data_IF_191000607582
#
_entry.id   IF_191000607582
#
_cell.length_a   1.000
_cell.length_b   1.000
_cell.length_c   1.000
_cell.angle_alpha   90.00
_cell.angle_beta   90.00
_cell.angle_gamma   90.00
#
_symmetry.space_group_name_H-M   'P 1'
#
loop_
_entity.id
_entity.type
_entity.pdbx_description
1 polymer ?
#
# COMPACT_ATOMS: atom_id res chain seq x y z
N UNK A 1 -2.36 -21.26 39.41
CA UNK A 1 -2.43 -19.75 39.02
C UNK A 1 -2.15 -19.64 37.33
N UNK A 2 -3.35 -18.86 37.00
CA UNK A 2 -3.20 -18.26 35.65
C UNK A 2 -2.42 -17.25 35.49
N UNK A 3 -1.93 -17.29 34.40
CA UNK A 3 -0.35 -16.48 34.28
C UNK A 3 -0.91 -15.65 32.95
N UNK A 4 -0.21 -14.72 32.43
CA UNK A 4 -0.23 -14.05 31.60
C UNK A 4 0.56 -13.46 30.91
N UNK A 5 1.01 -14.14 29.46
CA UNK A 5 1.64 -13.09 28.85
C UNK A 5 1.84 -11.97 28.18
N UNK A 6 2.57 -11.39 28.61
CA UNK A 6 3.37 -9.95 28.18
C UNK A 6 3.40 -9.90 26.63
N UNK A 7 3.54 -10.71 25.97
CA UNK A 7 4.54 -10.67 24.19
C UNK A 7 3.03 -10.72 23.36
N UNK A 8 2.43 -11.66 23.77
CA UNK A 8 1.09 -12.36 23.27
C UNK A 8 0.08 -12.36 23.30
N UNK A 9 -0.17 -11.68 24.85
CA UNK A 9 -1.75 -11.49 25.79
C UNK A 9 -2.99 -12.74 26.15
N UNK A 10 -1.87 -13.35 26.13
CA UNK A 10 -2.81 -15.16 26.19
C UNK A 10 -2.86 -15.42 27.89
N UNK A 11 -3.64 -15.67 28.11
CA UNK A 11 -3.73 -16.62 29.68
C UNK A 11 -3.29 -17.95 29.35
N UNK A 12 -2.42 -18.47 30.41
CA UNK A 12 -2.08 -19.68 30.02
C UNK A 12 -1.78 -20.78 31.38
N UNK A 13 -1.71 -21.66 31.81
CA UNK A 13 -1.52 -22.59 33.15
C UNK A 13 -0.44 -23.45 33.23
N UNK A 14 0.56 -23.63 32.04
CA UNK A 14 1.52 -23.89 32.14
C UNK A 14 2.87 -23.29 32.06
N UNK A 15 3.96 -24.13 32.59
CA UNK A 15 4.75 -23.02 32.67
C UNK A 15 5.56 -22.13 31.45
N UNK A 16 4.88 -22.98 29.86
CA UNK A 16 5.83 -22.22 29.13
C UNK A 16 4.60 -21.66 28.40
N UNK A 17 4.22 -20.49 27.39
CA UNK A 17 2.89 -19.82 27.02
C UNK A 17 2.96 -21.17 25.45
N UNK A 18 2.00 -21.17 25.13
CA UNK A 18 1.19 -22.17 24.34
C UNK A 18 1.80 -21.56 22.54
N UNK A 19 1.62 -19.62 22.40
CA UNK A 19 1.59 -19.14 21.26
C UNK A 19 3.04 -18.82 21.20
N UNK A 20 3.90 -18.52 22.11
CA UNK A 20 5.02 -17.93 21.88
C UNK A 20 6.64 -18.90 22.31
N UNK A 21 6.42 -19.95 22.98
CA UNK A 21 6.77 -20.85 23.50
C UNK A 21 7.81 -20.49 24.65
N UNK A 22 7.79 -19.50 25.76
CA UNK A 22 8.38 -18.82 26.09
C UNK A 22 7.81 -18.82 27.36
N UNK A 23 8.57 -19.24 28.62
CA UNK A 23 8.34 -19.66 30.00
C UNK A 23 8.61 -17.92 30.99
N UNK A 24 7.61 -18.22 31.84
CA UNK A 24 8.08 -17.11 32.42
C UNK A 24 9.03 -16.06 33.26
N UNK A 25 10.26 -17.34 33.09
CA UNK A 25 11.35 -16.30 33.47
C UNK A 25 12.03 -15.55 32.53
N UNK A 26 11.68 -16.56 31.58
CA UNK A 26 12.46 -15.56 30.17
C UNK A 26 11.64 -14.21 29.94
N UNK A 27 10.31 -14.22 30.12
CA UNK A 27 9.66 -13.32 30.38
C UNK A 27 10.12 -11.97 30.99
N UNK A 28 10.56 -12.31 32.40
CA UNK A 28 10.69 -11.58 33.54
C UNK A 28 12.36 -11.27 33.02
N UNK A 29 13.01 -11.48 32.88
CA UNK A 29 14.58 -11.62 32.30
C UNK A 29 14.45 -10.43 31.13
N UNK A 30 13.87 -10.50 30.08
CA UNK A 30 13.07 -9.42 29.06
C UNK A 30 12.73 -8.35 29.21
N UNK A 31 12.02 -8.25 30.63
CA UNK A 31 11.58 -6.93 31.17
C UNK A 31 12.53 -5.86 31.99
N UNK A 32 13.03 -7.12 32.90
CA UNK A 32 14.78 -6.25 33.61
C UNK A 32 15.71 -6.00 32.72
N UNK A 33 15.73 -6.47 31.43
CA UNK A 33 17.11 -6.33 30.53
C UNK A 33 16.09 -4.99 29.84
N UNK A 34 15.18 -4.66 29.31
CA UNK A 34 14.09 -3.30 29.06
C UNK A 34 14.07 -1.99 29.99
N UNK A 35 14.42 -2.36 30.59
CA UNK A 35 14.16 -1.74 32.49
C UNK A 35 15.55 -0.88 32.57
N UNK A 36 16.59 -2.10 32.40
CA UNK A 36 18.16 -1.77 32.43
C UNK A 36 18.44 -0.73 31.26
N UNK A 37 17.91 -1.22 29.99
CA UNK A 37 18.01 -0.11 28.78
C UNK A 37 17.73 1.34 28.83
N UNK A 38 16.20 1.09 29.43
CA UNK A 38 15.44 2.30 29.74
C UNK A 38 16.78 3.22 30.63
N UNK A 39 16.50 2.86 31.71
CA UNK A 39 17.52 3.41 33.09
C UNK A 39 19.23 4.01 32.47
N UNK A 40 19.42 3.35 31.43
CA UNK A 40 20.97 3.75 31.34
C UNK A 40 20.98 4.57 29.62
N UNK A 41 19.64 4.77 28.90
CA UNK A 41 19.41 5.73 28.33
C UNK A 41 18.87 7.40 29.39
N UNK A 42 17.99 6.75 29.81
CA UNK A 42 18.21 8.21 30.88
C UNK A 42 19.02 8.46 31.39
N UNK A 43 20.08 7.86 31.99
CA UNK A 43 21.22 8.77 32.66
C UNK A 43 22.27 8.88 31.72
N UNK A 44 22.36 8.66 30.21
CA UNK A 44 23.11 8.97 29.46
C UNK A 44 22.01 10.35 28.70
N UNK A 45 21.03 10.53 28.72
CA UNK A 45 19.94 11.99 28.62
C UNK A 45 20.56 13.21 29.77
N UNK A 46 20.63 12.68 31.12
CA UNK A 46 21.20 13.29 31.94
C UNK A 46 22.62 14.16 32.00
N UNK A 47 23.71 12.97 31.82
CA UNK A 47 24.97 12.86 31.39
C UNK A 47 24.92 14.40 30.61
N UNK A 48 24.16 14.27 29.32
CA UNK A 48 24.23 15.56 27.87
C UNK A 48 23.83 16.52 28.45
N UNK A 49 22.59 16.76 29.35
CA UNK A 49 21.71 17.72 29.70
C UNK A 49 23.03 18.76 30.52
N UNK A 50 23.63 18.30 31.47
CA UNK A 50 24.93 18.97 32.39
C UNK A 50 25.63 19.14 31.57
N UNK A 51 25.87 19.12 30.32
CA UNK A 51 26.89 19.58 29.75
C UNK A 51 26.78 20.20 28.56
N UNK A 52 25.46 20.96 29.02
CA UNK A 52 25.16 21.97 28.08
C UNK A 52 24.80 23.33 28.83
N UNK A 53 24.88 23.31 30.11
CA UNK A 53 24.43 24.77 30.75
C UNK A 53 25.65 25.01 31.46
N UNK A 54 26.80 26.12 30.81
CA UNK A 54 27.87 26.59 31.21
C UNK A 54 28.30 27.47 29.87
N UNK A 55 27.32 28.97 29.90
CA UNK A 55 27.80 30.07 29.34
C UNK A 55 26.98 30.60 29.21
N UNK A 56 26.36 31.94 29.94
CA UNK A 56 25.83 33.48 29.38
C UNK A 56 25.87 34.37 30.69
N UNK A 57 25.56 35.36 31.27
CA UNK A 57 25.67 35.95 32.13
C UNK A 57 24.02 36.66 31.83
N UNK A 58 23.72 37.41 32.95
CA UNK A 58 22.10 38.17 33.15
C UNK A 58 22.35 39.34 32.59
N UNK A 59 21.57 40.13 32.37
CA UNK A 59 20.32 41.21 33.03
C UNK A 59 19.11 41.69 32.07
N UNK A 60 18.05 41.87 32.44
CA UNK A 60 17.28 42.80 32.21
C UNK A 60 16.39 43.44 30.62
N UNK A 61 15.34 43.45 31.35
CA UNK A 61 14.10 43.91 30.70
C UNK A 61 14.05 45.06 29.19
N UNK A 62 12.90 44.88 28.37
CA UNK A 62 12.29 45.84 28.01
C UNK A 62 11.08 45.93 26.91
N UNK A 63 10.14 46.25 26.68
CA UNK A 63 8.76 45.96 25.95
C UNK A 63 9.24 47.05 24.34
N UNK A 64 8.90 46.18 23.09
CA UNK A 64 7.94 46.79 22.68
C UNK A 64 8.29 46.26 21.02
N UNK A 65 6.87 46.31 20.47
CA UNK A 65 6.32 46.01 18.99
C UNK A 65 5.87 47.08 18.07
N UNK A 66 5.68 47.48 17.00
CA UNK A 66 6.59 47.04 15.49
C UNK A 66 6.61 47.65 14.54
N UNK A 67 7.19 47.67 13.49
CA UNK A 67 6.22 47.44 12.47
C UNK A 67 6.55 46.60 11.12
N UNK A 68 5.73 46.06 10.16
CA UNK A 68 6.44 45.37 8.92
C UNK A 68 7.18 45.29 7.94
N UNK A 69 8.20 45.22 7.42
CA UNK A 69 8.42 45.13 6.34
C UNK A 69 8.48 43.51 5.23
N UNK A 70 7.60 43.89 4.23
CA UNK A 70 7.15 43.26 3.06
C UNK A 70 8.55 43.11 2.41
N UNK A 71 8.93 42.06 1.95
CA UNK A 71 10.02 41.85 0.87
C UNK A 71 10.02 41.18 -0.57
N UNK A 72 10.44 42.59 -1.34
CA UNK A 72 10.10 42.32 -2.87
C UNK A 72 11.03 41.07 -3.27
N UNK A 73 10.83 39.91 -4.14
CA UNK A 73 10.78 38.94 -4.54
C UNK A 73 11.50 39.35 -6.23
N UNK A 74 12.81 39.37 -6.35
CA UNK A 74 13.82 40.10 -7.52
C UNK A 74 13.09 39.31 -8.68
N UNK A 75 12.69 39.42 -9.85
CA UNK A 75 12.24 38.93 -11.18
C UNK A 75 13.23 38.64 -12.15
N UNK A 76 14.91 38.59 -11.62
CA UNK A 76 15.90 38.18 -12.42
C UNK A 76 15.91 36.43 -12.27
N UNK A 77 15.51 35.94 -10.86
CA UNK A 77 15.85 34.71 -10.65
C UNK A 77 14.27 33.80 -11.65
N UNK A 78 13.36 34.14 -12.19
CA UNK A 78 12.32 33.66 -12.65
C UNK A 78 13.17 33.81 -14.85
N UNK A 79 14.03 33.97 -15.00
CA UNK A 79 14.28 34.53 -16.38
C UNK A 79 15.57 33.88 -16.88
N UNK A 80 16.59 33.35 -15.63
CA UNK A 80 17.49 32.56 -15.25
C UNK A 80 17.04 31.29 -15.66
N UNK A 81 16.23 30.75 -14.72
CA UNK A 81 15.29 29.21 -14.73
C UNK A 81 14.56 28.95 -16.15
N UNK A 82 14.22 30.03 -16.90
CA UNK A 82 13.38 29.37 -18.04
C UNK A 82 14.19 29.15 -19.13
N UNK A 83 15.72 29.97 -19.16
CA UNK A 83 16.26 29.75 -20.20
C UNK A 83 17.18 28.16 -20.31
N UNK A 84 17.26 27.64 -18.80
CA UNK A 84 17.69 26.21 -18.56
C UNK A 84 16.73 25.47 -18.85
N UNK A 85 15.54 25.78 -18.97
CA UNK A 85 14.22 24.69 -19.33
C UNK A 85 14.68 24.34 -21.21
N UNK A 86 14.04 25.75 -21.98
CA UNK A 86 14.19 25.63 -23.07
C UNK A 86 15.53 25.23 -23.54
N UNK A 87 16.85 25.33 -23.16
CA UNK A 87 17.74 24.36 -23.89
C UNK A 87 17.77 23.19 -23.72
N UNK A 88 17.36 22.34 -22.26
CA UNK A 88 17.26 20.61 -22.63
C UNK A 88 15.89 20.49 -23.30
N UNK A 89 15.26 21.23 -23.69
CA UNK A 89 13.85 20.59 -24.06
C UNK A 89 14.14 20.32 -25.87
N UNK A 90 15.11 21.36 -26.19
CA UNK A 90 15.64 21.28 -27.64
C UNK A 90 16.82 20.38 -27.82
N UNK A 91 17.74 20.28 -27.39
CA UNK A 91 18.38 18.54 -26.89
C UNK A 91 17.82 17.17 -27.00
N UNK A 92 16.70 16.93 -26.94
CA UNK A 92 15.44 16.16 -26.65
C UNK A 92 14.94 15.72 -27.67
N UNK A 93 14.57 16.94 -28.49
CA UNK A 93 14.13 16.50 -29.98
C UNK A 93 14.80 16.81 -30.93
N UNK A 94 16.37 16.78 -30.68
CA UNK A 94 17.25 16.80 -31.60
C UNK A 94 18.26 15.15 -31.57
N UNK A 95 17.60 14.33 -30.59
CA UNK A 95 17.97 13.03 -30.04
C UNK A 95 17.11 12.39 -30.64
N UNK A 96 16.19 12.41 -30.81
CA UNK A 96 14.60 11.60 -31.24
C UNK A 96 14.65 11.83 -32.61
N UNK A 97 15.45 12.32 -33.72
CA UNK A 97 15.61 12.47 -35.17
C UNK A 97 16.80 11.87 -35.56
N UNK A 98 17.37 11.08 -34.81
CA UNK A 98 18.82 10.25 -35.68
C UNK A 98 18.41 8.81 -35.33
N UNK A 99 17.45 8.54 -34.73
CA UNK A 99 17.22 6.90 -34.94
C UNK A 99 16.04 6.46 -35.42
N UNK A 100 16.06 6.27 -36.82
CA UNK A 100 15.26 5.46 -37.73
C UNK A 100 15.53 5.37 -38.17
N UNK A 101 16.19 3.69 -38.69
CA UNK A 101 16.39 3.39 -39.47
C UNK A 101 17.53 1.62 -38.97
N UNK A 102 16.48 0.61 -39.46
CA UNK A 102 16.57 -0.97 -39.85
C UNK A 102 17.26 -1.56 -38.18
N UNK A 103 15.50 -2.38 -38.53
CA UNK A 103 15.43 -3.86 -38.51
C UNK A 103 16.18 -4.82 -37.56
N UNK A 104 15.81 -5.65 -37.14
CA UNK A 104 15.86 -7.46 -36.81
C UNK A 104 17.08 -8.12 -35.96
N UNK A 105 16.43 -8.72 -35.30
CA UNK A 105 17.40 -9.89 -34.43
C UNK A 105 17.91 -9.70 -33.22
N UNK A 106 17.21 -10.72 -32.33
CA UNK A 106 17.98 -11.49 -31.27
C UNK A 106 19.08 -11.60 -31.51
N UNK A 107 19.53 -11.03 -30.43
CA UNK A 107 21.28 -12.53 -29.99
C UNK A 107 20.89 -12.35 -28.23
N UNK A 108 20.95 -13.43 -28.49
CA UNK A 108 21.01 -14.36 -26.54
C UNK A 108 22.42 -15.08 -26.88
N UNK A 109 23.12 -14.97 -25.77
CA UNK A 109 24.32 -15.82 -25.60
C UNK A 109 25.28 -15.32 -25.29
N UNK A 110 26.68 -15.70 -24.30
CA UNK A 110 26.91 -16.19 -23.57
C UNK A 110 28.16 -16.29 -22.94
N UNK A 111 27.68 -16.91 -21.42
CA UNK A 111 29.19 -17.11 -21.12
C UNK A 111 30.00 -19.12 -20.78
N UNK A 112 31.35 -18.71 -21.16
CA UNK A 112 32.09 -19.60 -21.93
C UNK A 112 32.76 -20.63 -21.44
N UNK A 113 32.60 -21.34 -22.05
CA UNK A 113 33.45 -22.71 -22.94
C UNK A 113 33.43 -23.94 -22.05
N UNK A 114 33.31 -24.77 -22.58
CA UNK A 114 34.02 -26.36 -22.64
C UNK A 114 34.36 -27.14 -23.47
N UNK A 115 35.62 -27.23 -23.76
CA UNK A 115 36.21 -28.57 -24.71
C UNK A 115 35.74 -29.36 -26.05
N UNK A 116 36.11 -29.02 -26.84
CA UNK A 116 36.22 -30.42 -28.63
C UNK A 116 35.71 -31.54 -27.76
N UNK A 117 35.47 -32.16 -29.06
CA UNK A 117 36.01 -33.16 -29.88
C UNK A 117 35.30 -33.42 -30.87
N UNK A 118 36.48 -34.09 -32.20
CA UNK A 118 35.79 -34.32 -33.50
C UNK A 118 34.84 -35.85 -33.70
N UNK A 119 34.56 -35.07 -35.35
CA UNK A 119 34.49 -35.88 -35.98
C UNK A 119 33.34 -37.45 -36.44
N UNK A 120 32.50 -38.10 -37.40
CA UNK A 120 32.48 -38.83 -38.25
C UNK A 120 31.29 -39.04 -38.13
N UNK A 121 29.87 -38.61 -39.15
CA UNK A 121 29.07 -39.59 -39.83
C UNK A 121 28.70 -41.17 -39.46
N UNK A 122 27.25 -40.90 -39.52
CA UNK A 122 26.65 -42.44 -40.29
C UNK A 122 24.93 -42.22 -40.60
N UNK A 123 24.77 -42.34 -41.37
CA UNK A 123 22.76 -41.67 -41.85
C UNK A 123 22.50 -43.67 -40.91
N UNK A 124 21.29 -42.85 -41.01
CA UNK A 124 20.26 -44.17 -41.07
C UNK A 124 18.66 -43.27 -41.08
N UNK A 125 17.66 -42.99 -41.80
CA UNK A 125 16.56 -42.65 -41.65
C UNK A 125 15.69 -43.51 -40.57
N UNK A 126 14.96 -43.18 -40.12
CA UNK A 126 13.39 -43.95 -39.25
C UNK A 126 12.49 -42.70 -39.41
N UNK A 127 11.59 -43.07 -39.83
CA UNK A 127 10.75 -41.92 -39.57
C UNK A 127 9.71 -42.11 -38.12
N UNK A 128 9.67 -40.46 -37.88
CA UNK A 128 8.63 -40.39 -36.85
C UNK A 128 8.25 -38.26 -37.22
N UNK A 129 6.69 -38.17 -37.52
CA UNK A 129 6.08 -37.31 -37.06
C UNK A 129 6.62 -36.21 -35.39
N UNK A 130 6.21 -35.10 -36.16
CA UNK A 130 6.30 -34.08 -35.17
C UNK A 130 5.57 -32.61 -35.94
N UNK A 131 4.52 -32.41 -35.93
CA UNK A 131 3.88 -30.89 -35.90
C UNK A 131 4.72 -29.66 -35.57
N UNK A 132 4.90 -28.28 -36.61
CA UNK A 132 5.61 -27.68 -35.85
C UNK A 132 4.40 -26.72 -36.09
N UNK A 133 3.41 -27.01 -35.28
CA UNK A 133 3.01 -25.33 -34.65
C UNK A 133 3.13 -24.36 -34.02
N UNK A 134 4.03 -23.69 -34.02
CA UNK A 134 5.11 -22.47 -33.65
C UNK A 134 3.38 -21.70 -33.53
N UNK A 135 2.70 -21.62 -31.90
CA UNK A 135 1.55 -20.85 -31.22
C UNK A 135 2.36 -20.01 -30.44
N UNK A 136 2.27 -19.12 -30.83
CA UNK A 136 2.28 -17.61 -30.03
C UNK A 136 1.57 -17.88 -28.75
N UNK A 137 2.70 -17.38 -27.87
CA UNK A 137 1.82 -17.72 -26.42
C UNK A 137 0.98 -16.32 -26.44
N UNK A 138 0.02 -16.22 -26.16
CA UNK A 138 -0.84 -15.26 -26.03
C UNK A 138 -1.00 -15.23 -24.55
N UNK A 139 -0.87 -13.99 -23.84
CA UNK A 139 -1.15 -13.60 -22.42
C UNK A 139 -2.08 -14.68 -21.96
N UNK A 140 -2.12 -14.99 -21.06
CA UNK A 140 -3.14 -16.24 -20.18
C UNK A 140 -3.13 -15.38 -18.99
N UNK A 141 -4.31 -14.38 -19.13
CA UNK A 141 -4.75 -14.08 -17.87
C UNK A 141 -6.36 -13.04 -18.03
N UNK A 142 -7.75 -14.31 -18.87
CA UNK A 142 -8.80 -13.40 -18.84
C UNK A 142 -9.29 -13.55 -17.64
N UNK A 143 -8.84 -13.06 -16.48
CA UNK A 143 -9.31 -12.85 -15.25
C UNK A 143 -11.12 -12.35 -15.25
N UNK A 144 -11.99 -13.15 -15.21
CA UNK A 144 -13.12 -12.73 -15.13
C UNK A 144 -13.91 -12.10 -13.99
N UNK A 145 -13.75 -10.20 -14.04
CA UNK A 145 -14.28 -10.20 -12.68
C UNK A 145 -15.71 -9.97 -12.48
N UNK A 146 -16.67 -11.37 -12.46
CA UNK A 146 -18.02 -11.22 -12.10
C UNK A 146 -17.94 -12.53 -11.27
N UNK A 147 -18.27 -12.02 -10.46
CA UNK A 147 -18.77 -13.03 -9.09
C UNK A 147 -20.31 -12.87 -9.38
N UNK A 148 -21.26 -13.84 -9.62
CA UNK A 148 -22.62 -13.88 -10.60
C UNK A 148 -23.52 -13.82 -9.13
N UNK A 149 -22.91 -13.95 -7.77
CA UNK A 149 -23.85 -13.55 -7.01
C UNK A 149 -23.89 -12.00 -6.51
N UNK A 150 -23.23 -11.17 -7.37
CA UNK A 150 -23.32 -9.93 -6.49
C UNK A 150 -24.66 -9.37 -7.10
N UNK A 151 -24.64 -7.99 -6.53
CA UNK A 151 -26.04 -7.51 -6.92
C UNK A 151 -25.93 -5.57 -6.76
N UNK A 152 -26.86 -5.14 -8.10
CA UNK A 152 -26.58 -3.81 -7.56
C UNK A 152 -27.68 -3.30 -6.10
N UNK A 153 -26.21 -2.24 -5.73
CA UNK A 153 -26.82 -1.58 -4.51
C UNK A 153 -28.30 -0.71 -4.61
N UNK A 154 -29.34 -1.37 -3.45
CA UNK A 154 -30.34 -1.02 -3.46
C UNK A 154 -30.34 -0.60 -1.90
N UNK A 155 -30.72 1.23 -1.95
CA UNK A 155 -30.86 1.56 -0.84
C UNK A 155 -32.27 1.00 0.17
N UNK A 156 -33.32 0.34 -0.45
CA UNK A 156 -34.31 -0.18 0.65
C UNK A 156 -33.85 -1.32 0.89
N UNK A 157 -32.88 -1.93 0.33
CA UNK A 157 -32.58 -3.22 0.66
C UNK A 157 -31.57 -3.68 2.16
N UNK A 158 -32.38 -4.74 2.57
CA UNK A 158 -31.22 -4.90 4.30
C UNK A 158 -30.10 -5.61 3.57
N UNK A 159 -28.66 -5.38 4.19
CA UNK A 159 -27.46 -6.02 3.94
C UNK A 159 -26.95 -6.76 5.05
N UNK A 160 -26.03 -8.08 5.21
CA UNK A 160 -25.23 -8.84 6.45
C UNK A 160 -24.21 -8.45 5.87
N UNK A 161 -23.35 -8.86 6.95
CA UNK A 161 -21.88 -9.03 6.92
C UNK A 161 -21.25 -10.13 5.72
N UNK A 162 -20.39 -10.20 4.68
CA UNK A 162 -20.04 -10.98 3.86
C UNK A 162 -20.83 -10.84 2.18
N UNK A 163 -22.01 -9.81 2.39
CA UNK A 163 -22.89 -9.80 1.07
C UNK A 163 -22.13 -8.94 -0.08
N UNK A 164 -22.05 -9.47 -1.23
CA UNK A 164 -21.37 -9.13 -2.35
C UNK A 164 -22.57 -7.78 -3.10
N UNK A 165 -22.07 -6.30 -3.34
CA UNK A 165 -22.84 -5.47 -3.83
C UNK A 165 -21.77 -4.66 -4.98
N UNK A 166 -23.04 -4.40 -6.15
CA UNK A 166 -22.08 -3.94 -7.06
C UNK A 166 -22.74 -2.10 -7.49
N UNK A 167 -21.41 -1.24 -7.20
CA UNK A 167 -21.47 -0.11 -6.82
C UNK A 167 -20.51 0.98 -7.18
N UNK A 168 -20.49 1.85 -8.35
CA UNK A 168 -19.92 2.97 -9.06
C UNK A 168 -19.50 1.35 -10.27
N UNK A 169 -18.74 2.27 -11.05
CA UNK A 169 -17.67 1.59 -12.38
C UNK A 169 -16.46 1.85 -12.51
N UNK A 170 -15.29 1.45 -12.54
CA UNK A 170 -14.25 1.55 -12.85
C UNK A 170 -12.96 1.06 -13.84
N UNK A 171 -12.27 1.40 -14.50
CA UNK A 171 -11.42 0.67 -14.79
C UNK A 171 -10.87 -0.47 -14.26
N UNK A 172 -11.07 -2.33 -14.76
CA UNK A 172 -10.54 -3.21 -13.98
C UNK A 172 -9.76 -4.32 -15.01
N UNK A 173 -10.30 -4.38 -16.24
CA UNK A 173 -9.70 -5.50 -17.60
C UNK A 173 -8.34 -4.70 -18.28
N UNK A 174 -8.02 -2.88 -18.35
CA UNK A 174 -6.95 -2.83 -19.21
C UNK A 174 -7.50 -2.65 -20.27
N UNK A 175 -8.81 -2.49 -20.82
CA UNK A 175 -9.55 -2.79 -22.12
C UNK A 175 -10.20 -1.49 -22.25
N UNK A 176 -9.84 0.03 -22.16
CA UNK A 176 -10.27 1.33 -22.36
C UNK A 176 -11.83 1.24 -23.86
N UNK A 177 -11.39 0.51 -24.44
CA UNK A 177 -12.45 0.06 -25.75
C UNK A 177 -14.28 -0.31 -25.12
N UNK A 178 -13.95 -0.97 -24.33
CA UNK A 178 -15.24 -1.77 -23.30
C UNK A 178 -15.80 -0.95 -23.06
N UNK A 179 -15.50 0.46 -21.73
CA UNK A 179 -16.11 1.18 -21.17
C UNK A 179 -15.46 0.61 -19.33
N UNK A 180 -15.42 1.69 -18.57
CA UNK A 180 -15.49 1.06 -17.45
C UNK A 180 -16.14 -0.03 -16.79
N UNK A 181 -15.60 -0.94 -15.67
CA UNK A 181 -16.60 -2.18 -15.16
C UNK A 181 -17.12 -1.71 -13.97
N UNK A 182 -18.27 -2.82 -13.58
CA UNK A 182 -18.87 -2.15 -12.17
C UNK A 182 -17.88 -2.82 -11.07
N UNK A 183 -17.92 -2.30 -9.92
CA UNK A 183 -16.63 -2.43 -9.04
C UNK A 183 -17.66 -3.54 -7.94
N UNK A 184 -16.95 -4.05 -7.74
CA UNK A 184 -17.74 -5.56 -6.96
C UNK A 184 -16.86 -5.48 -5.25
N UNK A 185 -18.20 -4.78 -4.69
CA UNK A 185 -17.70 -4.64 -2.80
C UNK A 185 -18.08 -5.65 -2.10
N UNK A 186 -17.57 -6.05 -0.97
CA UNK A 186 -18.08 -6.85 0.03
C UNK A 186 -18.19 -5.62 1.71
N UNK A 187 -19.65 -6.44 1.50
CA UNK A 187 -19.55 -5.96 2.78
C UNK A 187 -18.99 -6.20 4.08
N UNK A 188 -18.21 -5.56 5.01
CA UNK A 188 -17.69 -5.58 6.31
C UNK A 188 -18.56 -5.27 7.29
N UNK A 189 -19.55 -4.64 7.77
CA UNK A 189 -20.06 -4.15 8.63
C UNK A 189 -21.48 -3.13 8.10
N UNK A 190 -22.33 -3.26 9.09
CA UNK A 190 -23.27 -3.12 9.08
C UNK A 190 -24.09 -2.53 10.08
N UNK A 191 -24.58 -0.99 10.00
CA UNK A 191 -24.89 -0.17 10.82
C UNK A 191 -26.47 0.10 10.97
N UNK A 192 -27.18 0.76 11.73
CA UNK A 192 -28.69 0.63 11.55
C UNK A 192 -28.64 1.80 10.33
N UNK A 193 -28.26 2.56 10.04
CA UNK A 193 -28.58 3.90 8.84
C UNK A 193 -27.12 3.41 7.73
N UNK A 194 -26.43 2.74 7.96
CA UNK A 194 -25.16 2.76 6.97
C UNK A 194 -24.34 1.09 6.75
N UNK A 195 -24.29 1.03 5.38
CA UNK A 195 -23.04 0.17 5.41
C UNK A 195 -21.49 0.07 5.11
N UNK A 196 -20.58 -0.59 6.17
CA UNK A 196 -19.10 -0.11 5.54
C UNK A 196 -18.84 -1.37 4.37
N UNK A 197 -18.28 -0.84 3.35
CA UNK A 197 -18.03 -1.77 2.31
C UNK A 197 -16.67 -1.21 1.87
N UNK A 198 -15.86 -3.18 1.45
CA UNK A 198 -14.54 -3.04 0.83
C UNK A 198 -14.88 -3.32 -0.76
N UNK A 199 -13.71 -2.60 -1.81
CA UNK A 199 -13.78 -3.25 -2.58
C UNK A 199 -12.84 -4.91 -3.04
N UNK A 200 -13.43 -5.60 -3.58
CA UNK A 200 -13.37 -7.19 -3.77
C UNK A 200 -11.93 -7.03 -3.97
N UNK A 201 -11.68 -6.86 -5.15
CA UNK A 201 -10.21 -6.65 -5.66
C UNK A 201 -9.59 -4.78 -5.43
N UNK A 202 -8.12 -5.03 -5.81
CA UNK A 202 -7.32 -3.74 -5.85
C UNK A 202 -7.26 -2.98 -7.09
N UNK A 203 -8.06 -2.23 -6.91
CA UNK A 203 -8.60 -1.45 -8.55
C UNK A 203 -7.63 -0.76 -8.97
N UNK A 204 -6.65 -0.24 -8.32
CA UNK A 204 -5.02 0.46 -8.88
C UNK A 204 -4.38 0.76 -8.37
N UNK A 205 -3.07 1.00 -8.90
CA UNK A 205 -1.61 1.33 -8.40
C UNK A 205 -1.78 3.08 -8.31
N UNK A 206 -1.53 3.05 -6.81
CA UNK A 206 -1.05 4.41 -6.38
C UNK A 206 -0.21 4.43 -4.96
N UNK A 207 0.66 5.90 -5.38
CA UNK A 207 1.53 5.48 -4.38
C UNK A 207 0.53 6.07 -2.95
N UNK A 208 0.99 5.73 -2.13
CA UNK A 208 0.46 6.63 -0.77
C UNK A 208 1.17 7.96 -0.84
N UNK A 209 1.77 8.49 -1.20
CA UNK A 209 2.69 9.78 -0.98
C UNK A 209 3.52 9.90 -2.81
N UNK A 210 3.09 11.21 -3.46
CA UNK A 210 3.83 11.53 -4.43
C UNK A 210 5.59 11.23 -4.26
N UNK A 211 5.84 12.19 -2.88
CA UNK A 211 7.22 12.44 -2.72
C UNK A 211 7.71 11.52 -1.30
N UNK A 212 8.99 11.37 -0.76
CA UNK A 212 9.27 10.36 -0.07
C UNK A 212 9.46 11.77 0.78
N UNK A 213 8.81 12.11 1.03
CA UNK A 213 8.82 13.31 2.21
C UNK A 213 7.90 13.17 3.69
N UNK A 214 8.09 13.21 4.86
CA UNK A 214 7.33 12.87 6.01
C UNK A 214 6.07 12.98 5.81
N UNK A 215 5.32 11.97 5.84
CA UNK A 215 3.30 12.29 5.37
C UNK A 215 2.71 11.66 6.49
N UNK A 216 1.35 11.91 6.40
CA UNK A 216 0.20 11.09 7.38
C UNK A 216 -0.88 11.22 6.58
N UNK A 217 -1.81 10.33 6.88
CA UNK A 217 -2.99 10.27 5.67
C UNK A 217 -3.37 11.47 5.62
N UNK A 218 -3.78 12.13 6.67
CA UNK A 218 -4.18 13.38 6.09
C UNK A 218 -4.01 14.22 4.99
N UNK A 219 -2.41 14.47 5.01
CA UNK A 219 -1.81 15.40 4.27
C UNK A 219 -1.31 14.21 3.10
N UNK A 220 -1.73 12.76 2.84
CA UNK A 220 -1.00 11.78 1.84
C UNK A 220 -1.79 12.25 0.30
N UNK A 221 -1.28 12.41 -0.84
CA UNK A 221 -1.66 12.36 -2.14
C UNK A 221 -2.52 10.97 -2.20
N UNK A 222 -2.37 10.07 -1.87
CA UNK A 222 -3.21 8.95 -2.03
C UNK A 222 -4.74 9.27 -1.22
N UNK A 223 -4.87 9.93 -0.18
CA UNK A 223 -5.90 10.54 0.45
C UNK A 223 -6.87 11.31 -0.53
N UNK A 224 -6.32 12.43 -0.98
CA UNK A 224 -6.38 13.45 -2.25
C UNK A 224 -7.26 12.57 -2.77
N UNK A 225 -6.76 11.83 -3.87
CA UNK A 225 -6.82 10.66 -5.44
C UNK A 225 -8.06 10.24 -5.08
N UNK A 226 -8.38 9.20 -4.15
CA UNK A 226 -8.79 8.91 -3.02
C UNK A 226 -10.79 9.45 -3.18
N UNK A 227 -10.49 10.79 -2.82
CA UNK A 227 -11.75 11.82 -2.42
C UNK A 227 -12.15 12.83 -3.22
N UNK A 228 -11.06 12.89 -4.59
CA UNK A 228 -11.30 13.64 -5.43
C UNK A 228 -11.73 12.50 -7.32
N UNK A 229 -10.31 12.32 -7.58
CA UNK A 229 -9.53 12.09 -9.00
C UNK A 229 -11.10 10.44 -8.99
N UNK A 230 -10.50 9.49 -8.38
CA UNK A 230 -11.44 8.37 -7.72
C UNK A 230 -12.88 8.09 -7.64
N UNK A 231 -13.15 9.20 -6.77
CA UNK A 231 -14.49 9.48 -6.17
C UNK A 231 -15.04 9.94 -7.75
N UNK A 232 -14.86 10.82 -8.45
CA UNK A 232 -15.65 11.29 -9.64
C UNK A 232 -15.61 10.98 -10.86
N UNK A 233 -14.37 9.59 -11.08
CA UNK A 233 -14.39 8.64 -11.82
C UNK A 233 -15.56 7.81 -11.97
N UNK A 234 -15.19 7.02 -10.32
CA UNK A 234 -15.55 5.79 -9.97
C UNK A 234 -17.76 6.11 -9.98
N UNK A 235 -17.80 7.09 -9.36
CA UNK A 235 -19.38 7.11 -9.20
C UNK A 235 -20.22 8.39 -9.52
N UNK A 236 -20.89 7.92 -10.22
CA UNK A 236 -22.10 8.91 -10.75
C UNK A 236 -22.74 9.91 -9.80
N UNK A 237 -23.38 11.16 -10.30
CA UNK A 237 -23.86 12.07 -8.65
C UNK A 237 -24.78 11.97 -8.20
N UNK A 238 -25.71 10.48 -8.04
CA UNK A 238 -26.49 9.87 -7.92
C UNK A 238 -26.12 9.02 -6.80
N UNK A 239 -25.05 8.24 -7.38
CA UNK A 239 -24.30 7.61 -6.77
C UNK A 239 -23.42 7.89 -5.31
N UNK A 240 -22.84 9.01 -5.69
CA UNK A 240 -22.58 10.22 -4.82
C UNK A 240 -23.24 10.41 -3.50
N UNK A 241 -24.26 10.58 -4.45
CA UNK A 241 -25.17 11.05 -2.68
C UNK A 241 -25.68 10.33 -1.51
N UNK A 242 -25.16 8.21 -1.95
CA UNK A 242 -25.20 7.77 -1.38
C UNK A 242 -23.88 7.09 -0.67
N UNK A 243 -22.22 7.62 -0.85
CA UNK A 243 -21.55 8.09 -0.46
C UNK A 243 -21.51 9.34 1.24
N UNK A 244 -21.57 8.18 2.25
CA UNK A 244 -20.87 8.82 3.30
C UNK A 244 -20.08 9.56 3.94
N UNK A 245 -20.13 10.89 3.80
CA UNK A 245 -18.99 11.78 4.80
C UNK A 245 -18.76 11.36 6.12
N UNK A 246 -17.69 10.14 6.79
CA UNK A 246 -17.20 9.83 7.74
C UNK A 246 -16.18 10.37 8.63
N UNK A 247 -16.08 10.95 9.96
CA UNK A 247 -14.66 11.19 10.57
C UNK A 247 -13.75 9.69 10.43
N UNK A 248 -12.89 10.07 10.29
CA UNK A 248 -11.70 8.57 10.40
C UNK A 248 -10.77 8.98 11.31
N UNK A 249 -10.48 8.07 12.75
CA UNK A 249 -9.10 8.49 13.35
C UNK A 249 -8.44 7.49 13.20
N UNK A 250 -7.01 8.09 12.35
CA UNK A 250 -6.04 7.57 12.19
C UNK A 250 -4.88 7.38 13.36
N UNK A 251 -5.05 5.81 14.65
CA UNK A 251 -3.60 5.88 15.10
C UNK A 251 -2.74 6.01 15.37
N UNK A 252 -2.13 6.23 16.16
CA UNK A 252 -0.34 6.25 15.89
C UNK A 252 0.02 4.64 15.54
N UNK A 253 1.55 4.33 14.83
CA UNK A 253 1.41 2.31 14.84
C UNK A 253 1.56 1.78 16.22
N UNK A 254 0.95 0.82 16.44
CA UNK A 254 1.31 0.75 18.11
C UNK A 254 2.32 -0.70 17.59
N UNK A 255 3.33 -0.93 16.99
CA UNK A 255 4.25 -1.19 16.79
C UNK A 255 6.05 -0.14 17.33
N UNK A 256 5.14 0.60 16.87
CA UNK A 256 6.28 1.97 17.11
C UNK A 256 5.56 3.34 17.33
N UNK A 257 6.44 3.07 18.57
CA UNK A 257 6.82 4.96 19.58
C UNK A 257 7.25 5.41 18.65
N UNK A 258 6.40 6.57 19.13
CA UNK A 258 6.83 8.17 18.57
C UNK A 258 6.36 8.06 16.65
N UNK A 259 5.71 7.36 16.25
CA UNK A 259 4.93 7.52 14.74
C UNK A 259 3.20 8.13 15.02
N UNK A 260 3.69 9.44 14.49
CA UNK A 260 2.82 10.33 14.60
C UNK A 260 1.05 9.63 13.64
N UNK A 261 -0.01 9.21 13.77
CA UNK A 261 -0.65 8.59 12.56
C UNK A 261 -1.38 9.86 12.09
N UNK A 262 -1.31 11.57 12.44
CA UNK A 262 -1.50 12.55 11.66
C UNK A 262 -3.13 13.21 11.94
N UNK A 263 -3.39 12.39 13.18
CA UNK A 263 -4.84 13.11 13.50
C UNK A 263 -6.02 12.74 12.93
N UNK A 264 -7.65 13.32 13.65
CA UNK A 264 -8.83 12.77 12.24
C UNK A 264 -8.63 13.36 11.12
N UNK A 265 -9.39 12.36 10.37
CA UNK A 265 -9.65 13.43 8.90
C UNK A 265 -11.52 13.38 8.93
N UNK A 266 -12.43 13.69 7.76
CA UNK A 266 -13.70 14.03 7.12
C UNK A 266 -12.92 13.20 5.52
N UNK A 267 -13.77 12.12 5.49
CA UNK A 267 -13.40 10.98 4.51
C UNK A 267 -14.97 10.40 3.98
N UNK A 268 -14.76 10.54 2.68
CA UNK A 268 -15.97 9.76 1.45
C UNK A 268 -15.39 8.13 1.21
N UNK A 269 -13.95 8.35 0.82
CA UNK A 269 -13.57 6.98 0.61
C UNK A 269 -11.97 7.15 1.07
N UNK A 270 -11.76 5.19 1.63
CA UNK A 270 -10.90 5.65 2.60
C UNK A 270 -9.55 4.25 2.32
N UNK A 271 -8.77 4.49 2.59
CA UNK A 271 -7.77 2.90 3.13
C UNK A 271 -8.35 2.38 4.47
N UNK A 272 -8.82 1.20 4.35
CA UNK A 272 -8.60 0.80 6.48
C UNK A 272 -7.62 1.52 7.19
N UNK A 273 -7.61 1.39 8.31
CA UNK A 273 -6.30 1.68 9.55
C UNK A 273 -6.14 0.14 10.13
N UNK A 274 -5.34 0.15 10.36
CA UNK A 274 -4.82 -1.45 11.19
C UNK A 274 -5.83 -2.18 12.09
N UNK A 275 -6.17 -1.30 12.98
CA UNK A 275 -7.47 -1.29 13.83
C UNK A 275 -8.67 -1.92 13.06
N UNK A 276 -8.70 -1.10 11.99
CA UNK A 276 -10.36 -1.61 11.56
C UNK A 276 -9.84 -3.05 10.03
N UNK A 277 -8.31 -3.20 10.24
CA UNK A 277 -8.75 -4.81 9.48
C UNK A 277 -8.39 -5.61 10.52
N UNK A 278 -8.15 -5.36 11.80
CA UNK A 278 -7.96 -6.63 13.31
C UNK A 278 -9.69 -6.32 13.71
N UNK A 279 -10.40 -5.56 13.29
CA UNK A 279 -12.28 -5.55 13.64
C UNK A 279 -12.85 -6.15 12.88
N UNK A 280 -13.06 -6.33 11.19
CA UNK A 280 -13.50 -6.44 10.73
C UNK A 280 -12.86 -8.21 9.49
N UNK A 281 -11.39 -8.35 9.67
CA UNK A 281 -10.98 -9.64 9.35
C UNK A 281 -10.44 -10.48 10.54
N UNK A 282 -11.07 -11.71 10.28
CA UNK A 282 -11.06 -12.76 11.46
C UNK A 282 -9.90 -13.13 11.67
N UNK A 283 -8.93 -12.83 10.77
CA UNK A 283 -7.36 -13.52 11.07
C UNK A 283 -7.61 -14.90 10.27
N UNK A 284 -8.47 -15.27 9.43
CA UNK A 284 -8.54 -16.45 8.96
C UNK A 284 -7.11 -17.52 8.46
N UNK A 285 -6.68 -18.04 8.89
CA UNK A 285 -4.93 -18.67 8.22
C UNK A 285 -5.71 -20.01 7.71
N UNK A 286 -4.91 -20.35 6.56
CA UNK A 286 -5.01 -20.69 5.47
C UNK A 286 -4.03 -21.60 4.92
N UNK A 287 -3.81 -21.78 3.62
CA UNK A 287 -2.33 -22.21 3.01
C UNK A 287 -3.07 -22.25 1.44
N UNK A 288 -2.15 -21.40 0.89
CA UNK A 288 -1.73 -21.19 -0.13
C UNK A 288 -0.25 -21.39 -1.12
N UNK A 289 -0.05 -23.19 -2.06
CA UNK A 289 1.02 -23.07 -2.63
C UNK A 289 2.14 -23.60 -1.53
N UNK A 290 1.34 -24.41 -0.94
CA UNK A 290 1.89 -24.32 0.69
C UNK A 290 2.85 -23.56 1.66
N UNK A 291 2.27 -22.39 1.63
CA UNK A 291 2.95 -20.81 2.45
C UNK A 291 1.53 -21.00 2.97
N UNK A 292 2.16 -20.65 4.52
CA UNK A 292 0.76 -20.04 5.59
C UNK A 292 -0.35 -18.62 4.99
N UNK A 293 -0.71 -18.59 5.05
CA UNK A 293 -1.48 -17.28 4.50
C UNK A 293 -2.75 -16.34 5.81
N UNK A 294 -2.73 -15.76 5.58
CA UNK A 294 -4.29 -14.82 6.17
C UNK A 294 -5.16 -14.59 5.23
N UNK A 295 -6.43 -15.77 4.64
CA UNK A 295 -6.77 -15.66 3.64
C UNK A 295 -8.07 -14.80 3.77
N UNK A 296 -8.40 -14.61 4.77
CA UNK A 296 -9.28 -13.71 4.33
C UNK A 296 -9.26 -11.77 4.13
N UNK A 297 -7.85 -11.88 4.86
CA UNK A 297 -7.36 -10.09 4.17
C UNK A 297 -6.39 -10.16 2.78
N UNK A 298 -6.53 -11.52 2.04
CA UNK A 298 -6.06 -11.76 0.34
C UNK A 298 -6.61 -10.53 -0.32
N UNK A 299 -6.11 -10.05 -1.94
CA UNK A 299 -6.66 -9.46 -2.38
C UNK A 299 -5.94 -10.13 -4.25
N UNK A 300 -6.82 -9.89 -4.60
CA UNK A 300 -6.24 -9.40 -6.10
C UNK A 300 -6.13 -8.82 -6.83
N UNK A 301 -5.16 -7.76 -7.78
CA UNK A 301 -5.21 -6.67 -8.02
C UNK A 301 -6.15 -7.00 -9.73
N UNK A 302 -6.79 -6.04 -10.22
CA UNK A 302 -7.41 -5.77 -11.60
C UNK A 302 -6.40 -6.03 -12.58
N UNK A 303 -6.49 -5.85 -13.79
CA UNK A 303 -5.37 -5.95 -14.83
C UNK A 303 -5.11 -4.51 -15.19
N UNK A 304 -6.36 -3.87 -14.84
CA UNK A 304 -5.58 -2.52 -14.86
C UNK A 304 -4.98 -2.04 -13.55
N UNK A 305 -4.92 -2.33 -12.34
CA UNK A 305 -4.05 -1.96 -11.66
C UNK A 305 -2.70 -2.67 -12.24
N UNK A 306 -2.49 -4.16 -12.67
CA UNK A 306 -1.67 -4.80 -12.80
C UNK A 306 -0.59 -3.95 -13.73
N UNK A 307 -1.34 -3.53 -15.01
CA UNK A 307 -1.11 -2.54 -15.86
C UNK A 307 -0.10 -1.52 -15.60
N UNK A 308 -0.94 -0.65 -14.13
CA UNK A 308 -0.30 0.74 -13.58
C UNK A 308 0.95 0.06 -12.70
N UNK A 309 1.25 -0.82 -12.51
CA UNK A 309 2.34 -1.54 -11.66
C UNK A 309 2.19 -2.31 -10.45
N UNK A 310 1.33 -2.40 -10.05
CA UNK A 310 0.69 -3.58 -9.05
C UNK A 310 1.67 -4.62 -9.22
N UNK A 311 2.14 -4.71 -7.99
CA UNK A 311 2.61 -6.32 -7.48
C UNK A 311 1.66 -6.99 -7.83
N UNK A 312 1.95 -8.13 -8.52
CA UNK A 312 1.13 -9.74 -7.95
C UNK A 312 2.60 -11.00 -7.60
N UNK A 313 2.16 -11.87 -7.06
CA UNK A 313 2.76 -12.71 -6.19
C UNK A 313 2.98 -13.89 -7.00
N UNK A 314 3.99 -14.48 -7.75
CA UNK A 314 4.32 -15.31 -8.83
C UNK A 314 3.33 -16.64 -8.73
N UNK A 315 3.10 -16.99 -7.82
CA UNK A 315 2.54 -18.59 -7.70
C UNK A 315 1.13 -18.43 -7.37
N UNK A 316 0.59 -17.16 -6.34
CA UNK A 316 -0.87 -16.89 -6.66
C UNK A 316 -1.91 -15.97 -6.82
N UNK A 317 -0.87 -15.39 -7.67
CA UNK A 317 -1.36 -13.77 -8.15
C UNK A 317 -1.76 -13.17 -6.67
N UNK A 318 -1.57 -12.95 -5.47
CA UNK A 318 -2.23 -11.98 -4.68
C UNK A 318 -0.96 -10.82 -4.76
N UNK A 319 -1.74 -9.50 -4.65
CA UNK A 319 -0.90 -8.20 -4.10
C UNK A 319 -0.78 -8.13 -2.72
N UNK A 320 -0.41 -6.91 -2.45
CA UNK A 320 -0.58 -5.85 -1.33
C UNK A 320 -1.07 -4.91 -1.44
N UNK A 321 -1.67 -4.43 -0.28
CA UNK A 321 -2.41 -3.32 -0.57
C UNK A 321 -2.72 -2.13 0.71
N UNK A 322 -2.73 -0.84 0.32
CA UNK A 322 -2.34 0.36 1.49
C UNK A 322 -3.11 0.37 2.85
N UNK A 323 -2.71 0.40 4.07
CA UNK A 323 -3.47 0.88 4.72
C UNK A 323 -3.32 2.37 5.13
N UNK A 324 -4.31 3.23 5.88
CA UNK A 324 -3.94 4.59 6.23
C UNK A 324 -3.24 4.62 7.25
N UNK A 325 -3.34 3.36 8.24
CA UNK A 325 -2.29 3.75 9.23
C UNK A 325 -0.30 4.24 9.07
N UNK A 326 0.16 4.78 9.99
CA UNK A 326 1.49 5.17 9.33
C UNK A 326 2.40 3.89 9.83
N UNK A 327 3.43 3.90 8.95
CA UNK A 327 4.49 2.39 8.96
C UNK A 327 5.65 2.67 10.37
N UNK A 328 6.64 2.14 10.44
CA UNK A 328 7.92 2.49 10.80
C UNK A 328 8.14 3.70 11.62
N UNK A 329 8.25 4.55 10.27
CA UNK A 329 8.06 5.98 10.70
C UNK A 329 7.00 7.19 9.37
N UNK A 330 6.80 8.33 9.13
CA UNK A 330 6.19 8.63 8.23
C UNK A 330 6.55 8.95 6.89
N UNK A 331 7.81 7.95 6.58
CA UNK A 331 7.88 7.62 5.06
C UNK A 331 7.77 6.50 5.18
N UNK A 332 7.00 5.77 5.68
CA UNK A 332 6.18 4.20 5.55
C UNK A 332 5.06 4.29 6.00
N UNK A 333 4.30 3.72 5.34
CA UNK A 333 3.01 3.17 5.65
C UNK A 333 2.75 1.94 5.73
N UNK A 334 2.01 1.72 6.58
CA UNK A 334 1.65 0.15 6.91
C UNK A 334 0.52 -0.64 5.97
N UNK A 335 0.68 -1.30 5.16
CA UNK A 335 0.28 -2.57 4.03
C UNK A 335 -0.28 -4.00 4.50
N UNK A 336 -1.25 -4.44 4.24
CA UNK A 336 -1.31 -5.61 4.23
C UNK A 336 -0.75 -6.75 2.58
N UNK A 337 0.46 -7.50 3.40
CA UNK A 337 1.14 -8.08 2.31
C UNK A 337 0.37 -8.98 1.55
N UNK A 338 0.76 -9.66 0.72
CA UNK A 338 0.44 -10.63 -0.58
C UNK A 338 0.16 -11.99 0.37
N UNK A 339 0.64 -12.23 1.65
CA UNK A 339 0.53 -13.32 2.53
C UNK A 339 -0.67 -13.20 3.69
N UNK A 340 -1.39 -11.93 3.59
CA UNK A 340 -2.30 -11.13 4.02
C UNK A 340 -1.55 -11.05 5.43
N UNK A 341 -0.48 -10.58 6.48
CA UNK A 341 0.31 -9.81 7.32
C UNK A 341 0.35 -8.61 7.11
N UNK A 342 0.53 -7.81 8.32
CA UNK A 342 0.76 -6.67 8.60
C UNK A 342 2.39 -6.35 8.02
N UNK A 343 2.65 -5.36 7.25
CA UNK A 343 3.82 -4.54 7.21
C UNK A 343 4.40 -3.60 7.23
N UNK A 344 5.00 -2.34 8.03
CA UNK A 344 5.41 -1.87 8.37
C UNK A 344 6.47 -0.69 8.33
N UNK A 345 7.31 -1.23 7.97
CA UNK A 345 8.98 -1.13 7.14
C UNK A 345 9.26 -1.19 6.01
N UNK A 346 9.18 -2.05 4.96
CA UNK A 346 9.93 -2.19 3.70
C UNK A 346 9.30 -1.64 2.91
N UNK A 347 8.18 -1.26 2.79
CA UNK A 347 7.90 -0.02 1.87
C UNK A 347 7.58 1.51 1.55
N UNK A 348 8.43 2.06 1.40
CA UNK A 348 8.15 3.78 0.95
C UNK A 348 6.82 4.16 1.03
N UNK A 349 6.02 5.27 1.13
CA UNK A 349 5.15 5.68 0.85
C UNK A 349 5.22 6.24 -0.57
N UNK A 350 6.07 6.59 -1.28
CA UNK A 350 6.44 6.87 -2.92
C UNK A 350 6.79 5.58 -3.33
N UNK A 351 6.14 4.10 -3.09
CA UNK A 351 6.61 2.81 -4.04
C UNK A 351 5.45 2.88 -5.15
N UNK A 352 5.39 2.62 -6.25
CA UNK A 352 5.27 2.69 -7.62
C UNK A 352 4.77 1.34 -8.15
N UNK A 353 4.20 0.99 -6.94
CA UNK A 353 3.84 -1.23 -6.71
C UNK A 353 3.12 -1.16 -5.98
N UNK A 354 2.20 -0.12 -4.90
CA UNK A 354 1.45 0.05 -4.27
C UNK A 354 0.02 -0.11 -4.80
N UNK A 355 -0.80 -1.16 -4.16
CA UNK A 355 -2.11 -1.24 -4.73
C UNK A 355 -3.10 -0.28 -3.59
N UNK A 356 -4.10 0.10 -4.35
CA UNK A 356 -5.19 0.81 -3.68
C UNK A 356 -6.52 -0.24 -3.70
N UNK A 357 -7.01 -0.50 -2.36
CA UNK A 357 -8.03 -1.06 -2.06
C UNK A 357 -9.11 -0.93 -1.03
N UNK A 358 -9.90 0.20 -2.21
CA UNK A 358 -11.02 1.38 -1.17
C UNK A 358 -11.90 0.41 -0.28
N UNK A 359 -12.18 1.72 0.54
CA UNK A 359 -13.60 1.39 1.04
C UNK A 359 -14.57 2.52 1.22
N UNK A 360 -15.72 2.52 1.87
CA UNK A 360 -16.90 3.56 1.87
C UNK A 360 -17.51 2.59 2.97
N UNK A 361 -18.36 3.78 3.64
CA UNK A 361 -19.85 3.80 3.55
C UNK A 361 -20.74 4.38 2.97
N UNK A 362 -21.68 3.47 2.60
CA UNK A 362 -23.04 3.61 2.10
C UNK A 362 -24.57 4.10 3.25
N UNK A 363 -24.44 5.42 2.99
CA UNK A 363 -26.03 5.92 3.72
C UNK A 363 -27.17 5.77 3.32
N UNK A 364 -28.18 5.03 4.29
CA UNK A 364 -29.49 4.87 3.31
C UNK A 364 -30.11 6.16 3.78
N UNK A 365 -30.61 6.90 2.41
CA UNK A 365 -31.09 8.40 2.40
C UNK A 365 -32.58 7.84 3.17
N UNK A 366 -32.73 8.96 4.57
CA UNK A 366 -34.03 8.55 5.29
C UNK A 366 -35.21 9.38 4.30
#
# INVERSE_FOLDING_TARGET
MIKFCTRCGVEFVSGVCPNCGKTLEMQEQERNRAETKSHNTAKSRKSNQQHNSANIPSSQSYENSPPRRYIKIDIVWLLVGTIVILAATLAVLLISNSCNGLNSSCLAGQNPAIHQDDDSNMGTQVSSSSLTGQAALQPTTNRTYKNAKCSYYDPAKSYSVDDCILFGAYEQDDDFSNGSEAIEWRVLDCESNKILIISEYCLDCVSYNETREYTTWKTSSLRHWLNDDFKNSAFSAEEQAYICTVENETQENPWHDDTDGGGNTEDQIFCLSINEVKKYFSNQKGILEGESVVTDRLALATDYALGNGSFSHDEYDMTWWWLRSPGYDNQHATLINCNGDFVEYYYFIDSKHGSVRPALWLCKQT
#
